data_IF_025499498100
#
_entry.id   IF_025499498100
#
_cell.length_a   1.000
_cell.length_b   1.000
_cell.length_c   1.000
_cell.angle_alpha   90.00
_cell.angle_beta   90.00
_cell.angle_gamma   90.00
#
_symmetry.space_group_name_H-M   'P 1'
#
loop_
_entity.id
_entity.type
_entity.pdbx_description
1 polymer ?
#
# COMPACT_ATOMS: atom_id res chain seq x y z
N UNK A 1 16.72 12.07 22.23
CA UNK A 1 15.26 11.40 22.27
C UNK A 1 15.40 10.18 21.96
N UNK A 2 14.51 9.61 22.90
CA UNK A 2 14.19 8.16 24.11
C UNK A 2 13.47 7.37 22.74
N UNK A 3 13.92 6.10 22.41
CA UNK A 3 13.34 5.54 21.51
C UNK A 3 11.70 4.72 22.15
N UNK A 4 11.42 5.14 23.31
CA UNK A 4 10.09 4.73 23.38
C UNK A 4 8.86 5.60 23.49
N UNK A 5 9.47 7.35 23.03
CA UNK A 5 8.00 7.72 22.30
C UNK A 5 7.30 7.32 21.25
N UNK A 6 8.50 6.54 20.13
CA UNK A 6 8.11 6.48 19.50
C UNK A 6 7.47 4.78 19.03
N UNK A 7 6.48 4.53 20.12
CA UNK A 7 5.95 3.35 20.62
C UNK A 7 4.87 3.27 21.09
N UNK A 8 3.97 4.69 21.41
CA UNK A 8 2.57 5.00 20.93
C UNK A 8 1.63 5.20 19.72
N UNK A 9 0.51 4.77 20.45
CA UNK A 9 -0.65 4.88 19.61
C UNK A 9 -0.69 6.20 18.69
N UNK A 10 -0.80 6.24 17.03
CA UNK A 10 -0.74 7.33 16.19
C UNK A 10 -1.91 8.45 16.56
N UNK A 11 -1.60 9.20 16.89
CA UNK A 11 -2.64 10.44 16.60
C UNK A 11 -3.96 10.77 15.47
N UNK A 12 -4.78 10.22 15.88
CA UNK A 12 -5.77 10.55 14.51
C UNK A 12 -6.02 11.44 13.66
N UNK A 13 -5.26 12.57 14.34
CA UNK A 13 -5.16 14.20 13.41
C UNK A 13 -4.29 13.55 12.65
N UNK A 14 -3.08 12.91 12.46
CA UNK A 14 -1.90 12.79 11.65
C UNK A 14 -2.05 11.74 10.75
N UNK A 15 -3.18 10.58 11.39
CA UNK A 15 -3.45 9.91 10.32
C UNK A 15 -4.51 10.51 9.35
N UNK A 16 -5.32 11.32 9.24
CA UNK A 16 -6.45 12.35 8.92
C UNK A 16 -5.46 13.30 7.51
N UNK A 17 -4.10 13.49 8.31
CA UNK A 17 -3.48 14.60 7.21
C UNK A 17 -2.79 14.10 6.27
N UNK A 18 -2.04 12.57 6.63
CA UNK A 18 -1.76 11.66 5.90
C UNK A 18 -2.84 11.07 4.91
N UNK A 19 -4.04 10.92 5.25
CA UNK A 19 -4.93 10.58 4.10
C UNK A 19 -5.10 11.49 2.79
N UNK A 20 -4.92 13.27 3.61
CA UNK A 20 -4.98 14.20 2.99
C UNK A 20 -3.99 13.94 1.83
N UNK A 21 -3.00 13.86 2.17
CA UNK A 21 -1.52 13.55 1.81
C UNK A 21 -1.77 12.88 -0.07
N UNK A 22 -1.96 11.75 1.04
CA UNK A 22 -2.34 10.81 -0.25
C UNK A 22 -3.31 10.89 -1.33
N UNK A 23 -3.93 11.79 -1.12
CA UNK A 23 -5.23 12.04 -1.80
C UNK A 23 -4.57 13.07 -2.84
N UNK A 24 -4.36 13.82 -2.51
CA UNK A 24 -3.04 14.93 -2.93
C UNK A 24 -2.50 14.68 -4.14
N UNK A 25 -1.29 13.49 -3.63
CA UNK A 25 -0.33 12.63 -4.37
C UNK A 25 -1.10 11.78 -5.45
N UNK A 26 -1.78 11.41 -5.10
CA UNK A 26 -2.54 10.63 -5.74
C UNK A 26 -3.37 11.63 -7.07
N UNK A 27 -3.81 12.35 -7.07
CA UNK A 27 -4.91 12.95 -8.08
C UNK A 27 -3.81 14.43 -8.52
N UNK A 28 -2.72 14.44 -7.93
CA UNK A 28 -1.55 15.44 -8.76
C UNK A 28 -1.05 14.33 -10.10
N UNK A 29 -0.52 12.97 -9.56
CA UNK A 29 -0.59 11.67 -10.35
C UNK A 29 -1.51 11.59 -11.51
N UNK A 30 -2.41 11.43 -11.09
CA UNK A 30 -4.21 11.50 -12.11
C UNK A 30 -3.56 12.63 -13.34
N UNK A 31 -3.51 14.16 -12.90
CA UNK A 31 -3.44 15.26 -13.64
C UNK A 31 -2.47 14.97 -14.57
N UNK A 32 -1.22 14.92 -13.73
CA UNK A 32 0.01 14.59 -14.79
C UNK A 32 -0.43 13.17 -15.76
N UNK A 33 -1.19 12.28 -15.51
CA UNK A 33 -0.90 11.51 -16.34
C UNK A 33 -2.01 11.80 -17.60
N UNK A 34 -2.88 12.63 -17.50
CA UNK A 34 -4.17 13.24 -18.44
C UNK A 34 -3.35 14.45 -19.03
N UNK A 35 -2.32 15.14 -18.65
CA UNK A 35 -1.53 15.65 -19.52
C UNK A 35 -0.28 15.35 -20.27
N UNK A 36 0.23 14.63 -19.43
CA UNK A 36 1.52 14.66 -20.25
C UNK A 36 1.30 13.57 -21.51
N UNK A 37 2.12 13.91 -22.34
CA UNK A 37 2.43 13.11 -23.45
C UNK A 37 3.99 12.86 -23.73
N UNK A 38 3.90 11.89 -23.10
CA UNK A 38 5.79 11.28 -22.71
C UNK A 38 6.30 10.74 -24.37
N UNK A 39 7.23 10.80 -24.79
CA UNK A 39 7.96 9.90 -25.33
C UNK A 39 8.08 8.34 -25.64
N UNK A 40 8.01 7.42 -26.81
CA UNK A 40 8.26 6.41 -26.60
C UNK A 40 9.20 5.85 -26.33
N UNK A 41 10.65 5.93 -26.03
CA UNK A 41 11.61 6.01 -25.12
C UNK A 41 11.29 6.40 -23.57
N UNK A 42 11.25 6.78 -23.43
CA UNK A 42 9.99 7.73 -22.02
C UNK A 42 9.30 6.38 -21.23
N UNK A 43 8.20 6.34 -22.32
CA UNK A 43 7.49 5.08 -21.91
C UNK A 43 7.66 3.44 -21.65
N UNK A 44 8.67 3.32 -22.23
CA UNK A 44 9.13 2.41 -22.06
C UNK A 44 10.08 1.96 -20.78
N UNK A 45 11.12 2.86 -20.44
CA UNK A 45 10.99 2.97 -19.15
C UNK A 45 10.84 3.26 -18.35
N UNK A 46 9.59 4.42 -18.29
CA UNK A 46 8.73 4.31 -17.38
C UNK A 46 7.64 3.08 -17.38
N UNK A 47 7.25 2.24 -18.19
CA UNK A 47 7.07 0.76 -17.73
C UNK A 47 7.67 -0.33 -17.53
N UNK A 48 8.95 0.19 -17.27
CA UNK A 48 10.22 -0.49 -17.03
C UNK A 48 10.02 -1.01 -14.74
N UNK A 49 9.92 0.99 -15.11
CA UNK A 49 9.97 1.19 -13.83
C UNK A 49 8.82 1.26 -12.98
N UNK A 50 7.58 1.04 -13.38
CA UNK A 50 6.22 0.68 -12.83
C UNK A 50 6.23 -0.77 -12.60
N UNK A 51 6.83 -1.54 -13.14
CA UNK A 51 6.55 -3.06 -13.22
C UNK A 51 7.54 -3.49 -11.84
N UNK A 52 8.57 -2.87 -11.91
CA UNK A 52 10.06 -2.94 -10.93
C UNK A 52 8.78 -2.49 -9.67
N UNK A 53 8.09 -1.50 -9.36
CA UNK A 53 7.80 -1.29 -8.31
C UNK A 53 6.82 -2.08 -7.84
N UNK A 54 6.00 -2.42 -8.87
CA UNK A 54 4.85 -3.20 -8.49
C UNK A 54 5.48 -4.43 -8.08
N UNK A 55 6.56 -4.78 -8.46
CA UNK A 55 7.27 -6.32 -7.55
C UNK A 55 7.39 -5.87 -6.66
N UNK A 56 8.11 -5.04 -6.39
CA UNK A 56 8.53 -4.36 -5.01
C UNK A 56 7.41 -4.27 -3.84
N UNK A 57 6.43 -3.47 -4.11
CA UNK A 57 5.36 -3.46 -3.37
C UNK A 57 4.65 -4.43 -3.18
N UNK A 58 3.76 -5.31 -3.76
CA UNK A 58 3.14 -6.40 -3.95
C UNK A 58 4.11 -7.30 -3.39
N UNK A 59 5.12 -7.49 -3.31
CA UNK A 59 6.29 -8.67 -3.15
C UNK A 59 6.36 -8.25 -1.38
N UNK A 60 6.49 -7.23 -1.00
CA UNK A 60 6.26 -6.59 0.20
C UNK A 60 5.16 -7.06 1.49
N UNK A 61 4.00 -7.10 0.07
CA UNK A 61 2.78 -7.44 0.62
C UNK A 61 2.28 -8.77 1.00
N UNK A 62 2.54 -9.75 -0.15
CA UNK A 62 3.21 -11.11 0.39
C UNK A 62 3.93 -11.92 1.00
N UNK A 63 4.98 -10.78 1.42
CA UNK A 63 6.20 -11.09 2.66
C UNK A 63 4.83 -11.05 4.26
N UNK A 64 4.65 -10.03 4.27
CA UNK A 64 3.72 -9.61 5.56
C UNK A 64 2.80 -10.44 5.83
N UNK A 65 2.08 -10.71 5.03
CA UNK A 65 0.76 -11.93 4.58
C UNK A 65 1.38 -12.91 4.91
N UNK A 66 2.55 -13.36 4.38
CA UNK A 66 2.87 -14.59 4.90
C UNK A 66 3.55 -14.85 6.34
N UNK A 67 3.99 -13.85 6.86
CA UNK A 67 4.38 -13.66 8.33
C UNK A 67 3.12 -13.54 8.96
N UNK A 68 2.41 -12.97 9.13
CA UNK A 68 0.25 -13.11 9.56
C UNK A 68 0.31 -14.57 9.52
N UNK A 69 -0.13 -15.05 8.14
CA UNK A 69 -0.35 -16.69 7.78
C UNK A 69 0.40 -17.08 9.34
N UNK A 70 1.80 -17.59 9.30
CA UNK A 70 2.54 -17.76 10.24
C UNK A 70 2.05 -17.89 11.63
N UNK A 71 1.70 -16.52 12.02
CA UNK A 71 1.14 -16.61 13.49
C UNK A 71 -0.38 -17.09 13.36
N UNK A 72 -1.12 -17.29 12.42
CA UNK A 72 -2.53 -18.19 12.61
C UNK A 72 -2.19 -18.98 12.92
N UNK A 73 -1.44 -19.58 12.26
CA UNK A 73 -0.63 -21.33 12.81
C UNK A 73 -0.33 -21.65 13.46
N UNK A 74 0.56 -20.19 14.60
CA UNK A 74 0.88 -20.42 15.81
C UNK A 74 2.77 -20.94 15.60
N UNK A 75 3.01 -20.83 14.26
CA UNK A 75 4.39 -20.89 14.39
C UNK A 75 5.09 -19.69 14.23
N UNK A 76 4.30 -18.46 14.44
CA UNK A 76 5.62 -17.21 15.02
C UNK A 76 4.58 -16.48 16.32
N UNK A 77 5.48 -15.71 17.32
CA UNK A 77 4.43 -14.73 17.85
C UNK A 77 4.07 -13.20 17.32
N UNK A 78 3.15 -12.98 17.79
CA UNK A 78 2.55 -11.87 16.98
C UNK A 78 4.13 -10.81 16.87
N UNK A 79 4.71 -10.89 17.94
CA UNK A 79 5.62 -10.06 18.17
C UNK A 79 6.60 -9.86 16.63
N UNK A 80 7.44 -11.60 16.81
CA UNK A 80 8.09 -11.62 15.56
C UNK A 80 7.35 -11.35 14.58
N UNK A 81 6.24 -11.13 14.44
CA UNK A 81 5.65 -11.02 13.09
C UNK A 81 5.61 -9.16 13.11
N UNK A 82 5.38 -8.51 14.22
CA UNK A 82 5.18 -6.96 13.98
C UNK A 82 6.94 -6.68 13.95
N UNK A 83 8.03 -6.92 14.68
CA UNK A 83 9.41 -6.35 14.24
C UNK A 83 10.08 -6.50 12.78
N UNK A 84 9.36 -8.47 12.12
CA UNK A 84 9.99 -8.55 10.97
C UNK A 84 9.11 -7.56 9.90
N UNK A 85 7.50 -7.72 10.02
CA UNK A 85 6.91 -6.31 9.17
C UNK A 85 6.97 -5.14 9.05
N UNK A 86 7.51 -4.44 10.14
CA UNK A 86 8.02 -3.09 10.53
C UNK A 86 8.26 -2.57 9.45
N UNK A 87 9.93 -3.05 8.75
CA UNK A 87 11.01 -2.37 8.05
C UNK A 87 9.73 -2.56 6.09
N UNK A 88 9.52 -3.60 6.46
CA UNK A 88 9.03 -3.84 4.85
C UNK A 88 7.51 -2.88 4.48
N UNK A 89 7.54 -1.88 5.49
CA UNK A 89 6.67 -0.96 5.54
C UNK A 89 7.04 0.29 4.36
N UNK A 90 8.60 0.20 4.30
CA UNK A 90 9.16 1.37 3.52
C UNK A 90 8.92 0.60 2.31
N UNK A 91 9.23 -0.73 2.06
CA UNK A 91 9.31 -1.79 0.64
C UNK A 91 8.00 -1.64 -0.19
N UNK A 92 7.06 -0.99 0.75
CA UNK A 92 5.32 -1.08 0.29
C UNK A 92 4.89 0.50 -0.47
N UNK A 93 5.31 1.09 0.90
CA UNK A 93 5.54 2.73 0.73
C UNK A 93 6.43 2.81 -0.91
N UNK A 94 7.95 2.40 -0.78
CA UNK A 94 8.27 2.54 -1.81
C UNK A 94 8.06 2.03 -3.27
N UNK A 95 7.64 0.92 -3.19
CA UNK A 95 6.48 0.67 -4.38
C UNK A 95 5.68 1.17 -4.75
N UNK A 96 4.89 1.60 -3.80
CA UNK A 96 3.53 2.81 -4.31
C UNK A 96 3.72 3.96 -5.11
N UNK A 97 4.73 4.58 -4.16
CA UNK A 97 4.89 5.81 -5.01
C UNK A 97 5.92 5.19 -6.31
N UNK A 98 6.78 4.72 -6.44
CA UNK A 98 7.13 4.33 -7.69
C UNK A 98 6.42 4.01 -8.61
N UNK A 99 5.00 3.65 -8.27
CA UNK A 99 3.85 2.77 -9.28
C UNK A 99 3.34 4.31 -9.63
N UNK A 100 2.82 5.24 -8.52
CA UNK A 100 2.51 6.22 -8.51
C UNK A 100 2.86 7.57 -9.90
N UNK A 101 4.62 7.72 -9.46
CA UNK A 101 5.37 8.41 -10.17
C UNK A 101 5.47 7.94 -11.46
N UNK A 102 6.01 6.66 -11.74
CA UNK A 102 5.76 5.98 -12.81
C UNK A 102 4.82 6.09 -14.05
N UNK A 103 3.44 5.29 -13.30
CA UNK A 103 1.90 5.74 -13.72
C UNK A 103 1.63 7.20 -14.43
N UNK A 104 2.23 8.66 -13.39
CA UNK A 104 2.21 9.51 -13.82
C UNK A 104 2.46 9.86 -15.51
N UNK A 105 3.55 8.97 -16.22
CA UNK A 105 4.47 8.86 -17.68
C UNK A 105 3.55 8.06 -18.47
N UNK A 106 3.19 7.37 -17.68
CA UNK A 106 2.33 6.13 -18.88
C UNK A 106 1.34 6.29 -19.40
N UNK A 107 0.89 7.81 -19.06
CA UNK A 107 -0.63 8.18 -19.37
C UNK A 107 -1.77 7.09 -19.30
N UNK A 108 -3.28 7.94 -18.96
CA UNK A 108 -4.49 7.49 -18.50
C UNK A 108 -5.17 7.62 -19.71
N UNK A 109 -6.33 6.66 -19.94
CA UNK A 109 -7.19 6.43 -20.82
C UNK A 109 -8.73 6.98 -19.77
N UNK A 110 -9.30 8.00 -20.00
CA UNK A 110 -10.05 8.52 -19.24
C UNK A 110 -11.75 8.18 -19.14
N UNK A 111 -11.70 7.35 -20.93
CA UNK A 111 -13.21 6.58 -20.74
C UNK A 111 -12.71 5.57 -20.48
N UNK A 112 -12.07 4.91 -20.44
CA UNK A 112 -11.89 3.25 -19.46
C UNK A 112 -12.49 3.17 -18.56
N UNK A 113 -13.58 2.63 -18.29
CA UNK A 113 -14.32 2.23 -16.53
C UNK A 113 -13.08 1.64 -16.01
N UNK A 114 -12.58 0.63 -16.73
CA UNK A 114 -11.41 -0.20 -16.36
C UNK A 114 -10.27 0.91 -15.33
N UNK A 115 -10.06 1.47 -16.26
CA UNK A 115 -8.80 2.40 -15.82
C UNK A 115 -8.96 3.52 -14.26
N UNK A 116 -10.13 3.65 -14.57
CA UNK A 116 -11.28 4.22 -13.47
C UNK A 116 -11.37 3.06 -12.04
N UNK A 117 -11.72 2.48 -12.25
CA UNK A 117 -11.71 1.28 -10.95
C UNK A 117 -10.28 0.85 -10.90
N UNK A 118 -8.96 0.88 -11.75
CA UNK A 118 -8.02 0.56 -11.06
C UNK A 118 -7.15 1.84 -10.30
N UNK A 119 -7.41 3.25 -10.43
CA UNK A 119 -7.64 4.20 -10.09
C UNK A 119 -7.66 4.11 -8.57
N UNK A 120 -8.94 4.16 -8.51
CA UNK A 120 -9.81 3.71 -7.03
C UNK A 120 -9.44 2.55 -6.30
N UNK A 121 -8.82 1.30 -6.79
CA UNK A 121 -8.42 0.49 -5.96
C UNK A 121 -6.94 1.40 -5.60
N UNK A 122 -6.16 2.01 -6.44
CA UNK A 122 -5.01 2.47 -5.64
C UNK A 122 -4.91 3.13 -4.71
N UNK A 123 -5.87 4.16 -5.00
CA UNK A 123 -5.84 5.21 -3.97
C UNK A 123 -6.50 4.15 -2.35
N UNK A 124 -7.71 3.15 -2.98
CA UNK A 124 -8.25 2.46 -1.20
C UNK A 124 -7.03 1.94 -0.85
N UNK A 125 -6.26 1.06 -1.80
CA UNK A 125 -4.99 0.67 -0.86
C UNK A 125 -3.71 1.55 -0.31
N UNK A 126 -3.21 2.71 -0.69
CA UNK A 126 -2.63 3.63 -0.21
C UNK A 126 -3.13 4.75 1.43
N UNK A 127 -5.00 4.21 1.12
CA UNK A 127 -5.37 4.72 2.28
C UNK A 127 -5.18 3.69 3.49
N UNK A 128 -5.50 2.73 3.33
CA UNK A 128 -5.35 1.45 3.95
C UNK A 128 -4.19 1.54 4.50
N UNK A 129 -3.27 1.92 3.22
CA UNK A 129 -1.43 1.40 4.15
C UNK A 129 -1.63 2.60 5.19
N UNK A 130 -2.01 3.80 5.12
CA UNK A 130 -2.11 4.60 5.87
C UNK A 130 -2.47 3.79 7.32
N UNK A 131 -3.54 3.76 7.40
CA UNK A 131 -4.69 3.15 8.50
C UNK A 131 -3.77 1.42 9.02
N UNK A 132 -3.08 0.51 7.98
CA UNK A 132 -2.88 -0.26 8.74
C UNK A 132 -1.47 -0.22 9.50
N UNK A 133 -0.58 1.51 9.09
CA UNK A 133 0.51 1.45 9.41
C UNK A 133 0.31 2.10 11.03
N UNK A 134 -0.55 2.69 11.39
CA UNK A 134 -1.57 3.28 13.12
C UNK A 134 -1.94 1.91 13.02
N UNK A 135 -2.37 1.40 13.18
CA UNK A 135 -3.05 -0.50 13.12
C UNK A 135 -1.57 -1.44 13.97
N UNK A 136 -0.48 -1.20 12.91
CA UNK A 136 0.79 -1.74 13.44
C UNK A 136 1.22 -1.58 14.22
N UNK A 137 1.32 -0.08 14.61
CA UNK A 137 1.85 0.86 15.66
C UNK A 137 0.89 0.75 17.01
N UNK A 138 -0.58 0.38 17.18
CA UNK A 138 -1.35 -0.22 18.09
C UNK A 138 -0.61 -1.26 18.58
N UNK A 139 -0.95 -2.46 17.43
CA UNK A 139 -0.59 -3.27 17.90
C UNK A 139 1.15 -3.69 18.54
N UNK A 140 2.02 -3.32 18.46
CA UNK A 140 3.68 -3.19 18.47
C UNK A 140 2.98 -2.86 20.23
N UNK A 141 2.90 -1.43 20.22
CA UNK A 141 2.08 -0.70 21.74
C UNK A 141 1.54 -1.77 23.21
N UNK A 142 1.04 -2.88 22.43
CA UNK A 142 0.48 -3.81 23.52
C UNK A 142 1.49 -4.85 24.23
N UNK A 143 1.33 -4.55 25.07
CA UNK A 143 2.22 -5.38 26.23
C UNK A 143 1.32 -6.09 27.60
N UNK A 144 1.88 -7.77 27.04
CA UNK A 144 1.62 -8.36 27.89
C UNK A 144 0.30 -8.85 28.87
N UNK A 145 -0.80 -8.60 28.04
CA UNK A 145 -2.31 -9.07 28.39
C UNK A 145 -2.98 -9.87 26.57
N UNK A 146 -4.09 -10.12 27.18
CA UNK A 146 -4.96 -10.57 25.74
C UNK A 146 -5.38 -9.72 24.72
N UNK A 147 -4.49 -9.78 23.14
CA UNK A 147 -4.85 -9.22 22.34
C UNK A 147 -6.02 -8.42 22.28
N UNK A 148 -6.31 -7.04 22.39
CA UNK A 148 -7.86 -6.76 21.86
C UNK A 148 -8.10 -7.56 20.34
N UNK A 149 -9.35 -7.67 20.48
CA UNK A 149 -9.99 -8.41 19.58
C UNK A 149 -10.82 -7.24 18.87
N UNK A 150 -10.66 -6.52 18.67
CA UNK A 150 -11.04 -5.20 17.49
C UNK A 150 -10.28 -5.00 16.86
N UNK A 151 -8.88 -4.97 17.10
CA UNK A 151 -7.37 -4.65 16.70
C UNK A 151 -7.09 -5.67 15.56
N UNK A 152 -7.41 -7.01 16.06
CA UNK A 152 -7.47 -8.17 15.11
C UNK A 152 -8.59 -7.83 14.13
N UNK A 153 -9.35 -7.68 14.59
CA UNK A 153 -10.56 -7.79 13.07
C UNK A 153 -10.29 -7.12 12.50
N UNK A 154 -9.73 -5.64 12.90
CA UNK A 154 -9.31 -4.38 12.08
C UNK A 154 -8.34 -4.40 11.00
N UNK A 155 -7.34 -5.39 12.11
CA UNK A 155 -5.91 -6.05 10.39
C UNK A 155 -7.08 -6.70 9.94
N UNK A 156 -7.44 -7.81 10.18
CA UNK A 156 -7.82 -8.46 8.95
C UNK A 156 -8.78 -8.71 8.00
N UNK A 157 -9.63 -6.82 8.44
CA UNK A 157 -10.08 -6.35 7.17
C UNK A 157 -8.99 -5.82 6.71
N UNK A 158 -8.40 -4.81 7.49
CA UNK A 158 -7.20 -4.37 6.28
C UNK A 158 -5.94 -5.26 5.37
N UNK A 159 -6.07 -6.33 5.57
CA UNK A 159 -5.29 -7.43 4.57
C UNK A 159 -6.40 -7.93 3.87
N UNK A 160 -7.39 -8.10 3.95
CA UNK A 160 -8.25 -8.64 3.11
C UNK A 160 -9.03 -7.52 1.90
N UNK A 161 -8.72 -5.72 2.51
CA UNK A 161 -9.14 -4.54 1.40
C UNK A 161 -7.79 -4.32 0.77
N UNK A 162 -6.21 -4.83 1.26
CA UNK A 162 -5.11 -4.84 0.88
C UNK A 162 -5.17 -5.53 -0.40
N UNK A 163 -5.32 -6.97 -0.25
CA UNK A 163 -4.68 -8.18 -1.07
C UNK A 163 -6.04 -7.72 -2.35
N UNK A 164 -7.32 -7.26 -2.06
CA UNK A 164 -8.24 -7.07 -3.24
C UNK A 164 -8.25 -6.13 -4.21
N UNK A 165 -7.23 -5.01 -3.26
CA UNK A 165 -7.17 -3.59 -3.87
C UNK A 165 -5.25 -3.95 -5.22
N UNK A 166 -4.20 -4.87 -4.38
CA UNK A 166 -3.35 -5.29 -5.03
C UNK A 166 -3.74 -5.57 -6.00
N UNK A 167 -4.43 -7.11 -6.39
CA UNK A 167 -4.59 -7.82 -6.96
C UNK A 167 -5.71 -7.32 -8.33
N UNK A 168 -6.80 -7.16 -7.88
CA UNK A 168 -7.53 -5.70 -8.74
C UNK A 168 -7.00 -5.15 -9.80
N UNK A 169 -6.26 -4.18 -9.14
CA UNK A 169 -5.27 -3.27 -10.11
C UNK A 169 -4.17 -3.80 -10.54
N UNK A 170 -3.60 -5.01 -10.29
CA UNK A 170 -2.33 -5.34 -10.84
C UNK A 170 -3.39 -6.45 -11.82
N UNK A 171 -4.38 -7.35 -12.10
CA UNK A 171 -4.86 -7.73 -13.28
C UNK A 171 -5.78 -7.21 -14.12
N UNK A 172 -6.72 -5.45 -13.59
CA UNK A 172 -7.16 -4.58 -14.54
C UNK A 172 -5.72 -4.11 -15.60
N UNK A 173 -4.47 -3.95 -14.94
CA UNK A 173 -3.26 -3.19 -15.53
C UNK A 173 -2.94 -4.30 -16.32
N UNK A 174 -3.26 -5.57 -16.13
CA UNK A 174 -2.89 -6.80 -17.15
C UNK A 174 -3.73 -7.10 -18.12
N UNK A 175 -4.56 -6.96 -17.92
CA UNK A 175 -6.08 -6.82 -19.31
C UNK A 175 -5.80 -5.76 -20.27
N UNK A 176 -5.53 -4.68 -19.25
CA UNK A 176 -5.72 -3.35 -20.70
C UNK A 176 -4.08 -3.08 -21.34
N UNK A 177 -3.41 -3.89 -21.10
CA UNK A 177 -1.99 -4.02 -21.88
C UNK A 177 -2.21 -5.05 -22.88
N UNK A 178 -3.27 -6.15 -22.83
CA UNK A 178 -3.61 -7.10 -23.85
C UNK A 178 -4.35 -6.21 -25.03
N UNK A 179 -4.86 -5.36 -24.95
CA UNK A 179 -5.61 -4.76 -25.77
C UNK A 179 -5.52 -3.77 -27.01
#
# INVERSE_FOLDING_TARGET
>A
MSRDSLRGPVRGWMTGAADALVCLVWAAGVWVALHLQAAPALRAVALFVHLAALILGLGAVQAIDYYGLLWLLGRRSLRQVLDFTGPLHVLVWSGLAGMVISGAVLGLDPASAATRVKLGLVLLVALNGVHAYALHRSLAGQTGGQLDKRLLVRAAISVVVSQAGWWGAAAIGFLNSQG
#
